data_IF_660650342340
#
_entry.id   IF_660650342340
#
_cell.length_a   1.000
_cell.length_b   1.000
_cell.length_c   1.000
_cell.angle_alpha   90.00
_cell.angle_beta   90.00
_cell.angle_gamma   90.00
#
_symmetry.space_group_name_H-M   'P 1'
#
loop_
_entity.id
_entity.type
_entity.pdbx_description
1 polymer ?
#
# COMPACT_ATOMS: atom_id res chain seq x y z
N UNK A 1 22.08 -0.65 10.51
CA UNK A 1 20.66 -0.86 10.36
C UNK A 1 19.97 0.20 9.99
N UNK A 2 19.32 0.22 8.88
CA UNK A 2 17.99 1.26 8.63
C UNK A 2 17.04 0.43 8.36
N UNK A 3 15.74 1.15 8.59
CA UNK A 3 14.27 1.02 9.08
C UNK A 3 13.13 1.49 8.75
N UNK A 4 12.53 1.44 7.81
CA UNK A 4 11.20 2.34 7.01
C UNK A 4 11.20 3.58 7.97
N UNK A 5 10.34 2.93 9.48
CA UNK A 5 9.57 3.43 10.25
C UNK A 5 10.40 3.67 11.46
N UNK A 6 10.23 4.70 12.27
CA UNK A 6 10.71 5.03 13.71
C UNK A 6 10.21 3.86 14.85
N UNK A 7 9.14 3.13 14.72
CA UNK A 7 8.89 2.15 15.38
C UNK A 7 9.64 1.05 14.92
N UNK A 8 9.33 0.37 13.95
CA UNK A 8 10.45 -0.35 13.87
C UNK A 8 12.12 -0.56 13.79
N UNK A 9 12.70 1.28 13.72
CA UNK A 9 14.35 1.14 14.46
C UNK A 9 14.35 1.10 15.69
N UNK A 10 12.92 1.51 16.79
CA UNK A 10 12.90 1.37 18.22
C UNK A 10 13.28 0.26 18.45
N UNK A 11 12.43 -1.28 17.45
CA UNK A 11 12.58 -2.27 18.00
C UNK A 11 13.43 -2.83 17.85
N UNK A 12 14.01 -3.02 16.52
CA UNK A 12 15.74 -3.23 16.06
C UNK A 12 16.28 -3.05 17.09
N UNK A 13 16.33 -1.93 17.70
CA UNK A 13 17.25 -1.30 18.69
C UNK A 13 17.16 -1.99 20.00
N UNK A 14 15.68 -2.01 20.74
CA UNK A 14 15.34 -2.92 21.72
C UNK A 14 16.17 -4.42 21.76
N UNK A 15 15.48 -4.86 20.52
CA UNK A 15 15.70 -6.25 20.53
C UNK A 15 17.30 -6.31 20.45
N UNK A 16 18.26 -5.89 19.96
CA UNK A 16 19.57 -5.74 19.95
C UNK A 16 20.47 -5.59 21.11
N UNK A 17 19.37 -4.90 22.13
CA UNK A 17 20.21 -4.15 23.51
C UNK A 17 20.02 -5.41 24.50
N UNK A 18 18.19 -6.37 24.21
CA UNK A 18 18.67 -7.34 24.66
C UNK A 18 19.42 -8.58 24.53
N UNK A 19 19.23 -9.07 23.14
CA UNK A 19 19.51 -9.93 22.63
C UNK A 19 21.52 -9.76 22.86
N UNK A 20 22.20 -8.63 21.88
CA UNK A 20 23.06 -8.95 21.45
C UNK A 20 24.42 -9.18 22.86
N UNK A 21 25.39 -10.18 22.28
CA UNK A 21 26.25 -10.68 23.32
C UNK A 21 27.16 -9.54 24.08
N UNK A 22 27.57 -8.58 23.49
CA UNK A 22 28.73 -8.43 24.29
C UNK A 22 27.86 -6.64 24.87
N UNK A 23 27.66 -6.66 26.18
CA UNK A 23 26.92 -5.63 26.74
C UNK A 23 27.81 -4.38 26.55
N UNK A 24 28.78 -4.46 26.35
CA UNK A 24 29.66 -2.90 26.22
C UNK A 24 29.91 -1.78 25.20
N UNK A 25 28.69 -3.13 23.79
CA UNK A 25 28.50 -2.18 22.78
C UNK A 25 27.99 -0.94 22.73
N UNK A 26 28.32 -0.14 22.28
CA UNK A 26 28.01 1.08 22.46
C UNK A 26 26.53 1.23 21.07
N UNK A 27 25.14 1.68 21.10
CA UNK A 27 23.96 1.39 20.25
C UNK A 27 23.40 2.82 20.28
N UNK A 28 23.13 3.41 18.85
CA UNK A 28 22.54 4.58 19.24
C UNK A 28 21.37 4.37 17.99
N UNK A 29 20.41 5.45 18.37
CA UNK A 29 19.14 5.19 17.40
C UNK A 29 18.86 6.77 16.85
N UNK A 30 18.89 6.71 15.87
CA UNK A 30 18.73 7.97 15.04
C UNK A 30 16.97 8.20 14.09
N UNK A 31 16.45 9.04 14.94
CA UNK A 31 15.11 8.61 13.92
C UNK A 31 14.97 10.00 13.74
N UNK A 32 15.86 11.43 13.93
CA UNK A 32 15.44 12.70 13.47
C UNK A 32 14.67 13.62 14.40
N UNK A 33 14.98 13.02 15.88
CA UNK A 33 14.16 13.86 16.81
C UNK A 33 15.44 14.51 17.63
N UNK A 34 16.90 14.08 17.60
CA UNK A 34 18.01 14.13 18.15
C UNK A 34 18.31 15.27 17.55
N UNK A 35 19.20 16.60 17.89
CA UNK A 35 19.60 17.76 17.10
C UNK A 35 20.97 16.93 16.50
N UNK A 36 21.36 17.66 15.21
CA UNK A 36 22.28 17.43 14.11
C UNK A 36 23.32 17.10 14.69
N UNK A 37 24.12 18.28 15.72
CA UNK A 37 25.27 17.67 16.81
C UNK A 37 25.51 16.91 17.21
N UNK A 38 24.49 16.54 17.90
CA UNK A 38 24.11 14.81 18.88
C UNK A 38 24.42 13.76 17.81
N UNK A 39 23.62 14.24 16.95
CA UNK A 39 23.87 12.89 16.20
C UNK A 39 25.07 12.37 15.53
N UNK A 40 26.02 13.61 15.11
CA UNK A 40 27.18 13.09 14.91
C UNK A 40 27.85 12.52 16.08
N UNK A 41 28.04 13.09 17.20
CA UNK A 41 28.62 12.49 18.19
C UNK A 41 27.95 10.92 18.69
N UNK A 42 27.01 10.68 18.32
CA UNK A 42 26.05 9.25 18.68
C UNK A 42 26.25 8.68 17.62
N UNK A 43 26.66 8.74 16.23
CA UNK A 43 27.06 7.90 15.25
C UNK A 43 28.35 7.86 15.36
N UNK A 44 29.64 8.83 15.28
CA UNK A 44 30.94 8.61 15.64
C UNK A 44 31.28 7.65 16.96
N UNK A 45 30.77 7.86 17.83
CA UNK A 45 30.61 7.29 19.12
C UNK A 45 30.11 5.76 19.03
N UNK A 46 29.08 5.49 18.57
CA UNK A 46 28.33 4.31 18.01
C UNK A 46 29.12 2.92 17.24
N UNK A 47 28.93 1.96 18.02
CA UNK A 47 29.26 0.62 17.17
C UNK A 47 28.12 0.16 16.18
N UNK A 48 26.94 0.10 16.89
CA UNK A 48 26.03 -0.28 16.33
C UNK A 48 25.17 0.75 16.13
N UNK A 49 24.07 1.43 15.39
CA UNK A 49 23.26 2.28 14.47
C UNK A 49 22.41 1.62 14.25
N UNK A 50 20.95 2.35 15.03
CA UNK A 50 20.05 1.95 14.42
C UNK A 50 18.92 3.22 13.84
N UNK A 51 18.79 3.64 12.39
CA UNK A 51 18.35 4.45 11.76
C UNK A 51 17.23 4.30 10.89
N UNK A 52 16.34 5.70 10.91
CA UNK A 52 15.74 5.73 9.65
C UNK A 52 16.45 6.33 8.69
N UNK A 53 16.30 6.02 7.34
CA UNK A 53 16.76 6.02 5.92
C UNK A 53 17.50 7.71 5.43
N UNK A 54 16.35 8.70 5.83
CA UNK A 54 16.13 10.02 5.68
C UNK A 54 17.04 10.57 6.48
N UNK A 55 17.62 10.16 7.94
CA UNK A 55 18.19 10.76 8.69
C UNK A 55 19.82 10.42 8.07
N UNK A 56 20.11 9.46 7.85
CA UNK A 56 21.80 8.73 7.26
C UNK A 56 21.54 9.19 6.44
N UNK A 57 20.74 9.54 5.11
CA UNK A 57 20.80 9.98 4.46
C UNK A 57 21.02 11.65 3.83
N UNK A 58 20.59 12.15 4.52
CA UNK A 58 20.90 14.22 4.77
C UNK A 58 21.69 14.40 5.64
N UNK A 59 22.44 13.37 6.74
CA UNK A 59 23.26 13.66 7.18
C UNK A 59 24.74 13.62 6.12
N UNK A 60 24.54 12.30 5.96
CA UNK A 60 25.76 12.01 4.87
C UNK A 60 26.04 12.58 3.45
N UNK A 61 24.63 13.47 2.77
CA UNK A 61 24.56 14.52 2.15
C UNK A 61 24.95 15.52 2.69
N UNK A 62 25.12 16.02 3.84
CA UNK A 62 25.31 17.29 4.61
C UNK A 62 26.53 17.36 4.86
N UNK A 63 27.49 16.18 4.42
CA UNK A 63 28.50 16.15 4.65
C UNK A 63 29.09 15.98 6.46
N UNK A 64 28.19 15.70 7.51
CA UNK A 64 28.44 15.74 8.66
C UNK A 64 28.91 14.34 9.53
N UNK A 65 28.89 13.44 7.94
CA UNK A 65 30.22 11.91 8.90
C UNK A 65 30.34 11.17 7.41
N UNK A 66 31.30 10.62 7.33
CA UNK A 66 31.15 9.85 6.22
C UNK A 66 31.12 8.13 6.48
N UNK A 67 30.72 7.35 5.55
CA UNK A 67 30.66 5.85 5.74
C UNK A 67 31.72 5.17 5.53
N UNK A 68 32.78 5.87 5.47
CA UNK A 68 33.76 4.79 5.55
C UNK A 68 34.34 4.12 5.94
N UNK A 69 34.10 4.02 7.96
CA UNK A 69 34.49 3.20 8.51
C UNK A 69 33.04 2.64 8.59
N UNK A 70 32.23 2.41 8.28
CA UNK A 70 30.94 1.62 8.43
C UNK A 70 31.25 0.13 7.62
N UNK A 71 31.17 -1.01 8.08
CA UNK A 71 31.71 -2.23 7.86
C UNK A 71 31.03 -2.98 7.28
N UNK A 72 28.89 -2.68 7.64
CA UNK A 72 27.94 -3.22 6.86
C UNK A 72 26.88 -2.41 7.17
N UNK A 73 26.11 -2.40 6.09
CA UNK A 73 24.68 -1.71 6.10
C UNK A 73 23.71 -2.78 6.10
N UNK A 74 22.55 -2.87 6.90
CA UNK A 74 21.10 -3.57 6.75
C UNK A 74 20.32 -2.62 6.17
N UNK A 75 19.34 -3.02 4.92
CA UNK A 75 18.48 -2.37 4.78
C UNK A 75 17.10 -3.40 5.52
N UNK A 76 16.70 -2.90 6.04
CA UNK A 76 15.33 -3.76 6.27
C UNK A 76 14.58 -3.19 5.50
N UNK A 77 13.46 -3.94 4.98
CA UNK A 77 12.08 -3.83 3.38
C UNK A 77 13.04 -2.87 2.53
N UNK A 78 14.10 -4.33 2.34
CA UNK A 78 15.12 -3.91 1.10
C UNK A 78 14.28 -3.40 -0.46
N UNK A 79 13.02 -4.05 -0.61
CA UNK A 79 12.15 -3.82 -1.48
C UNK A 79 11.63 -2.34 -1.94
N UNK A 80 12.30 -1.52 -0.70
CA UNK A 80 11.69 -0.32 -1.10
C UNK A 80 13.23 0.77 -1.24
N UNK A 81 14.04 -0.16 -1.66
CA UNK A 81 15.41 0.35 -1.92
C UNK A 81 15.05 0.58 -3.93
N UNK A 82 14.50 1.64 -4.47
CA UNK A 82 13.99 1.77 -5.42
C UNK A 82 13.91 3.24 -5.67
N UNK A 83 14.00 3.79 -7.13
CA UNK A 83 13.58 4.99 -7.41
C UNK A 83 14.35 6.09 -6.50
N UNK A 84 13.65 7.06 -6.33
CA UNK A 84 14.74 7.92 -5.20
C UNK A 84 14.54 8.13 -3.88
N UNK A 85 13.87 6.58 -3.36
CA UNK A 85 13.99 6.67 -1.50
C UNK A 85 15.20 6.45 -1.25
N UNK A 86 14.99 6.99 0.17
CA UNK A 86 16.29 7.24 0.87
C UNK A 86 17.17 5.94 1.03
N UNK A 87 16.94 4.56 0.83
CA UNK A 87 17.76 3.83 0.62
C UNK A 87 18.77 4.14 -0.61
N UNK A 88 18.33 4.33 -1.88
CA UNK A 88 18.84 4.44 -2.85
C UNK A 88 20.30 5.05 -2.45
N UNK A 89 19.89 6.44 -1.99
CA UNK A 89 20.74 7.62 -1.45
C UNK A 89 22.00 6.89 -0.41
N UNK A 90 21.76 6.20 0.49
CA UNK A 90 22.54 5.55 1.44
C UNK A 90 23.39 4.85 0.77
N UNK A 91 22.54 3.38 0.14
CA UNK A 91 23.48 2.36 -0.54
C UNK A 91 24.54 3.38 -1.61
N UNK A 92 24.42 4.14 -2.49
CA UNK A 92 25.12 4.88 -3.46
C UNK A 92 26.64 5.54 -2.50
N UNK A 93 26.06 6.58 -1.18
CA UNK A 93 26.89 7.18 -0.31
C UNK A 93 27.92 5.84 -0.06
N UNK A 94 26.97 5.27 0.33
CA UNK A 94 28.20 3.74 1.37
C UNK A 94 28.98 3.11 0.16
N UNK A 95 28.35 2.46 -1.05
CA UNK A 95 29.17 2.00 -2.17
C UNK A 95 30.66 3.11 -2.35
N UNK A 96 30.12 4.14 -2.37
CA UNK A 96 31.30 4.89 -2.95
C UNK A 96 32.45 5.72 -1.81
N UNK A 97 31.57 5.64 -0.48
CA UNK A 97 32.94 5.82 0.67
C UNK A 97 33.58 4.48 1.81
N UNK A 98 32.83 3.77 1.81
CA UNK A 98 33.34 2.44 2.27
C UNK A 98 34.28 2.07 1.71
N UNK A 99 35.64 1.95 2.81
CA UNK A 99 36.75 0.86 2.37
C UNK A 99 36.42 -0.90 2.14
N UNK A 100 35.54 -1.03 2.67
CA UNK A 100 35.17 -2.81 2.59
C UNK A 100 33.77 -2.55 2.60
N UNK A 101 32.70 -2.58 1.59
CA UNK A 101 31.61 -2.44 1.73
C UNK A 101 30.81 -3.25 1.65
N UNK A 102 30.05 -4.26 2.76
CA UNK A 102 29.14 -4.91 3.21
C UNK A 102 27.69 -4.62 3.07
N UNK A 103 26.66 -5.18 2.00
CA UNK A 103 25.50 -4.56 2.44
C UNK A 103 24.22 -5.92 2.79
N UNK A 104 23.85 -6.19 3.20
CA UNK A 104 22.83 -7.09 3.90
C UNK A 104 20.88 -6.19 3.19
N UNK A 105 20.75 -6.92 2.63
CA UNK A 105 18.83 -6.84 1.95
C UNK A 105 18.55 -7.76 2.74
N UNK A 106 17.09 -6.87 3.68
CA UNK A 106 15.94 -7.94 4.25
C UNK A 106 15.13 -7.73 3.78
N UNK A 107 14.32 -8.54 2.99
CA UNK A 107 12.68 -8.41 2.97
C UNK A 107 11.78 -9.65 2.60
N UNK A 108 10.71 -9.75 3.04
CA UNK A 108 9.49 -10.89 2.67
C UNK A 108 9.79 -11.33 1.00
N UNK A 109 9.53 -10.15 0.39
CA UNK A 109 9.40 -10.12 -1.34
C UNK A 109 9.95 -9.22 -2.19
N UNK A 110 10.77 -8.69 -2.85
CA UNK A 110 11.22 -7.97 -3.20
C UNK A 110 11.08 -6.92 -4.38
N UNK A 111 9.87 -8.25 -5.43
CA UNK A 111 9.09 -7.48 -6.39
C UNK A 111 8.16 -8.64 -6.92
N UNK A 112 7.21 -8.74 -7.52
CA UNK A 112 5.99 -9.47 -8.13
C UNK A 112 6.91 -9.21 -9.90
N UNK A 113 7.60 -8.19 -10.33
CA UNK A 113 7.80 -7.95 -11.28
C UNK A 113 9.65 -8.09 -11.38
N UNK A 114 10.35 -9.00 -12.13
CA UNK A 114 11.50 -8.83 -12.54
C UNK A 114 12.27 -7.79 -12.74
N UNK A 115 11.65 -7.10 -13.42
CA UNK A 115 12.85 -5.90 -13.47
C UNK A 115 12.88 -5.00 -12.28
N UNK A 116 11.89 -5.02 -11.30
CA UNK A 116 12.01 -4.50 -10.11
C UNK A 116 12.83 -4.73 -9.46
N UNK A 117 12.88 -6.72 -9.47
CA UNK A 117 13.73 -7.09 -8.48
C UNK A 117 15.27 -7.16 -8.64
N UNK A 118 15.56 -6.82 -10.54
CA UNK A 118 16.79 -5.93 -10.69
C UNK A 118 17.53 -4.68 -10.26
N UNK A 119 16.61 -3.90 -10.08
CA UNK A 119 16.94 -2.33 -10.00
C UNK A 119 17.23 -2.42 -8.39
N UNK A 120 16.38 -3.52 -7.59
CA UNK A 120 16.81 -3.26 -6.32
C UNK A 120 17.98 -3.93 -6.19
N UNK A 121 18.56 -5.26 -6.80
CA UNK A 121 20.19 -5.58 -6.91
C UNK A 121 20.74 -4.35 -7.05
N UNK A 122 20.79 -4.00 -8.23
CA UNK A 122 21.93 -2.94 -8.69
C UNK A 122 22.00 -1.86 -8.22
N UNK A 123 21.04 -1.58 -7.28
CA UNK A 123 21.15 -0.35 -6.04
C UNK A 123 22.17 -0.78 -5.36
N UNK A 124 21.65 -2.23 -4.59
CA UNK A 124 22.33 -2.20 -3.02
C UNK A 124 23.90 -3.51 -3.81
N UNK A 125 23.68 -3.37 -4.93
CA UNK A 125 24.99 -3.96 -5.58
C UNK A 125 25.27 -5.51 -4.82
N UNK A 126 24.04 -6.31 -5.05
CA UNK A 126 23.53 -7.67 -4.44
C UNK A 126 24.28 -8.57 -5.17
N UNK A 127 24.87 -9.30 -4.74
CA UNK A 127 25.92 -10.86 -5.53
C UNK A 127 25.23 -12.05 -5.37
N UNK A 128 24.22 -12.19 -4.46
CA UNK A 128 24.02 -13.37 -3.91
C UNK A 128 22.40 -13.31 -3.22
N UNK A 129 21.46 -13.71 -3.62
CA UNK A 129 19.86 -13.67 -3.32
C UNK A 129 20.03 -15.10 -2.30
N UNK A 130 19.67 -15.32 -1.37
CA UNK A 130 19.31 -16.34 -0.28
C UNK A 130 17.59 -16.21 -0.39
N UNK A 131 16.74 -17.80 -0.38
CA UNK A 131 15.45 -17.31 -0.46
C UNK A 131 15.04 -18.46 0.19
N UNK A 132 14.07 -18.70 1.34
CA UNK A 132 13.51 -19.80 1.84
C UNK A 132 11.91 -19.30 2.11
N UNK A 133 11.27 -20.53 1.90
CA UNK A 133 9.80 -20.57 1.98
C UNK A 133 9.25 -21.41 3.01
N UNK A 134 8.31 -20.87 3.73
CA UNK A 134 7.62 -21.97 4.47
C UNK A 134 7.27 -23.82 4.43
N UNK A 135 7.98 -23.97 3.08
CA UNK A 135 7.96 -25.09 2.67
C UNK A 135 9.68 -25.95 2.61
N UNK A 136 10.41 -25.26 2.81
CA UNK A 136 11.91 -25.52 2.10
C UNK A 136 12.40 -26.69 3.52
N UNK A 137 12.89 -27.41 3.64
CA UNK A 137 13.48 -28.67 4.45
C UNK A 137 13.96 -28.11 5.73
N UNK A 138 14.89 -27.03 5.71
CA UNK A 138 15.65 -26.39 6.57
C UNK A 138 14.33 -25.22 7.58
N UNK A 139 12.93 -25.42 7.34
CA UNK A 139 12.21 -23.62 7.97
C UNK A 139 11.15 -24.61 8.10
N UNK A 140 10.18 -25.94 7.31
CA UNK A 140 8.93 -26.62 7.96
C UNK A 140 8.87 -27.03 9.59
N UNK A 141 10.14 -27.64 9.46
CA UNK A 141 9.81 -27.77 10.86
C UNK A 141 9.58 -26.95 12.28
N UNK A 142 9.72 -25.86 12.17
CA UNK A 142 9.00 -24.61 12.80
C UNK A 142 8.27 -24.04 12.49
N UNK A 143 7.54 -24.57 10.88
CA UNK A 143 6.09 -23.74 10.73
C UNK A 143 4.85 -24.55 11.47
N UNK A 144 4.18 -23.80 11.90
CA UNK A 144 3.08 -24.09 12.87
C UNK A 144 1.99 -24.46 11.71
N UNK A 145 1.49 -25.50 11.47
CA UNK A 145 0.03 -25.69 10.40
C UNK A 145 -1.29 -24.98 11.10
N UNK A 146 -1.82 -23.99 10.03
CA UNK A 146 -2.72 -22.97 10.62
C UNK A 146 -4.14 -23.91 9.45
N UNK A 147 -4.89 -24.24 10.84
CA UNK A 147 -6.09 -25.25 9.87
C UNK A 147 -7.03 -24.14 10.31
N UNK A 148 -7.63 -23.13 8.86
CA UNK A 148 -8.54 -22.19 8.36
C UNK A 148 -9.91 -23.63 7.84
N UNK A 149 -10.84 -23.43 9.70
CA UNK A 149 -11.85 -23.90 8.93
C UNK A 149 -13.20 -22.80 8.19
N UNK A 150 -13.19 -23.01 6.56
CA UNK A 150 -14.24 -22.44 5.93
C UNK A 150 -15.26 -22.67 6.34
N UNK A 151 -16.19 -21.33 7.23
CA UNK A 151 -17.33 -21.52 7.11
C UNK A 151 -18.29 -20.97 6.24
N UNK A 152 -18.61 -21.37 5.13
CA UNK A 152 -20.11 -20.67 4.03
C UNK A 152 -21.12 -20.67 4.83
N UNK A 153 -21.35 -19.54 5.21
CA UNK A 153 -22.86 -19.14 5.63
C UNK A 153 -23.60 -18.57 4.39
N UNK A 154 -24.86 -19.69 4.07
CA UNK A 154 -25.72 -19.57 2.91
C UNK A 154 -26.45 -18.12 3.08
N UNK A 155 -26.48 -17.31 2.20
CA UNK A 155 -27.19 -16.23 2.11
C UNK A 155 -28.76 -16.59 2.17
N UNK A 156 -29.78 -15.85 3.05
CA UNK A 156 -31.32 -16.02 2.67
C UNK A 156 -31.45 -15.74 1.32
N UNK A 157 -32.84 -16.63 1.19
CA UNK A 157 -33.22 -16.27 -0.44
C UNK A 157 -33.76 -14.86 -0.81
N UNK A 158 -33.95 -14.42 0.39
CA UNK A 158 -34.34 -13.23 0.18
C UNK A 158 -33.63 -11.99 -0.13
N UNK A 159 -32.09 -12.55 0.30
CA UNK A 159 -31.12 -11.41 0.01
C UNK A 159 -30.94 -11.96 -0.99
N UNK A 160 -30.86 -12.78 -1.70
CA UNK A 160 -29.99 -13.14 -3.01
C UNK A 160 -31.19 -12.94 -3.69
N UNK A 161 -32.32 -12.52 -3.59
CA UNK A 161 -33.33 -11.82 -4.64
C UNK A 161 -33.08 -10.31 -4.55
N UNK A 162 -32.51 -9.63 -3.57
CA UNK A 162 -32.66 -8.00 -3.72
C UNK A 162 -31.16 -7.90 -4.12
N UNK A 163 -30.07 -8.51 -3.65
CA UNK A 163 -28.71 -8.29 -4.52
C UNK A 163 -28.92 -8.52 -6.33
N UNK A 164 -29.70 -10.24 -6.87
CA UNK A 164 -29.80 -9.81 -7.80
C UNK A 164 -30.26 -8.48 -8.82
N UNK A 165 -31.70 -7.92 -8.19
CA UNK A 165 -32.38 -7.06 -8.77
C UNK A 165 -31.21 -5.75 -8.60
N UNK A 166 -30.27 -5.24 -7.56
CA UNK A 166 -29.96 -4.63 -7.88
C UNK A 166 -28.42 -4.52 -8.72
N UNK A 167 -27.88 -5.71 -8.74
CA UNK A 167 -27.05 -6.04 -9.51
C UNK A 167 -27.66 -5.89 -10.81
N UNK A 168 -28.32 -6.75 -11.16
CA UNK A 168 -29.14 -5.91 -12.78
C UNK A 168 -29.77 -4.78 -13.16
N UNK A 169 -29.72 -4.08 -11.86
CA UNK A 169 -29.71 -2.38 -12.18
C UNK A 169 -28.87 -1.96 -12.36
N UNK A 170 -27.63 -2.48 -11.73
CA UNK A 170 -26.22 -2.28 -11.55
C UNK A 170 -25.63 -2.04 -13.45
N UNK A 171 -25.99 -2.94 -13.63
CA UNK A 171 -25.02 -3.87 -15.17
C UNK A 171 -25.48 -2.71 -15.70
N UNK A 172 -27.11 -3.20 -15.97
CA UNK A 172 -27.81 -2.14 -16.75
C UNK A 172 -27.06 0.15 -17.30
N UNK A 173 -26.58 0.37 -16.17
CA UNK A 173 -25.63 1.70 -15.25
C UNK A 173 -24.53 1.59 -16.51
N UNK A 174 -24.04 0.46 -16.27
CA UNK A 174 -22.45 0.17 -16.27
C UNK A 174 -22.29 -0.06 -17.98
N UNK A 175 -23.97 -0.66 -18.91
CA UNK A 175 -23.60 -1.01 -20.15
C UNK A 175 -23.90 0.47 -20.82
N UNK A 176 -24.83 0.99 -20.26
CA UNK A 176 -25.60 2.84 -20.67
C UNK A 176 -23.64 3.49 -20.78
N UNK A 177 -23.17 3.24 -19.79
CA UNK A 177 -21.71 3.97 -19.79
C UNK A 177 -20.67 2.98 -20.30
N UNK A 178 -20.98 1.83 -21.23
CA UNK A 178 -19.68 1.30 -22.20
C UNK A 178 -20.24 2.06 -23.48
N UNK A 179 -21.33 1.91 -23.61
CA UNK A 179 -22.43 2.58 -24.98
C UNK A 179 -21.93 3.87 -25.27
N UNK A 180 -21.69 4.50 -23.92
CA UNK A 180 -21.07 6.13 -24.16
C UNK A 180 -19.38 6.32 -24.46
N UNK A 181 -18.71 4.98 -24.50
CA UNK A 181 -17.51 4.93 -24.32
C UNK A 181 -16.49 5.42 -22.83
N UNK A 182 -17.51 5.14 -21.92
CA UNK A 182 -16.63 5.73 -20.65
C UNK A 182 -16.03 4.73 -20.05
N UNK A 183 -16.38 3.10 -20.08
CA UNK A 183 -16.41 2.26 -19.42
C UNK A 183 -15.50 1.18 -20.26
N UNK A 184 -14.60 0.46 -20.28
CA UNK A 184 -13.88 -0.98 -20.88
C UNK A 184 -15.09 -1.99 -21.24
N UNK A 185 -15.13 -2.41 -22.64
CA UNK A 185 -15.81 -3.77 -23.01
C UNK A 185 -15.63 -4.44 -22.53
N UNK A 186 -16.23 -5.79 -21.87
CA UNK A 186 -16.11 -7.18 -21.21
C UNK A 186 -15.20 -6.75 -19.94
N UNK A 187 -15.11 -5.56 -18.82
CA UNK A 187 -14.94 -5.66 -17.86
C UNK A 187 -15.94 -5.04 -16.46
N UNK A 188 -16.15 -6.20 -16.15
CA UNK A 188 -17.39 -5.62 -14.95
C UNK A 188 -16.58 -4.34 -14.10
N UNK A 189 -17.63 -3.67 -14.06
CA UNK A 189 -17.29 -2.57 -13.19
C UNK A 189 -17.41 -2.38 -12.17
N UNK A 190 -16.19 -2.42 -11.35
CA UNK A 190 -15.80 -2.47 -9.78
C UNK A 190 -15.82 -0.65 -9.31
N UNK A 191 -16.08 -0.73 -8.40
CA UNK A 191 -16.14 0.81 -7.01
C UNK A 191 -15.15 1.50 -7.60
N UNK A 192 -13.39 1.24 -7.44
CA UNK A 192 -13.10 2.02 -7.91
C UNK A 192 -12.63 2.84 -9.21
N UNK A 193 -13.24 1.59 -10.21
CA UNK A 193 -13.24 2.34 -11.52
C UNK A 193 -14.35 3.02 -11.94
N UNK A 194 -15.76 3.07 -11.09
CA UNK A 194 -16.74 4.07 -11.10
C UNK A 194 -16.17 5.72 -10.72
N UNK A 195 -15.12 5.19 -9.08
CA UNK A 195 -14.77 6.69 -8.76
C UNK A 195 -14.01 7.07 -9.63
N UNK A 196 -12.48 6.38 -9.91
CA UNK A 196 -12.22 6.72 -11.32
C UNK A 196 -12.92 7.60 -12.47
N UNK A 197 -13.50 7.21 -12.75
CA UNK A 197 -14.87 7.55 -14.06
C UNK A 197 -15.27 8.82 -13.28
N UNK A 198 -15.66 9.07 -12.31
CA UNK A 198 -16.19 10.17 -11.63
C UNK A 198 -15.42 11.20 -12.05
N UNK A 199 -14.73 11.24 -10.96
CA UNK A 199 -13.47 12.16 -11.38
C UNK A 199 -12.95 12.31 -12.80
N UNK A 200 -12.81 11.94 -13.35
CA UNK A 200 -12.88 12.17 -15.28
C UNK A 200 -13.52 12.62 -15.87
N UNK A 201 -14.82 12.43 -15.62
CA UNK A 201 -15.87 12.68 -15.79
C UNK A 201 -15.91 14.64 -15.43
N UNK A 202 -16.07 14.62 -14.46
CA UNK A 202 -15.85 16.03 -13.48
C UNK A 202 -14.93 17.02 -14.18
N UNK A 203 -13.51 16.01 -14.22
CA UNK A 203 -12.57 17.32 -15.33
C UNK A 203 -13.07 17.95 -16.36
N UNK A 204 -13.41 16.35 -17.09
CA UNK A 204 -13.92 16.72 -18.87
C UNK A 204 -15.14 18.01 -18.57
N UNK A 205 -16.11 17.70 -17.87
CA UNK A 205 -17.06 18.68 -17.75
C UNK A 205 -16.41 20.30 -17.30
N UNK A 206 -15.93 20.44 -16.50
CA UNK A 206 -15.29 21.71 -16.33
C UNK A 206 -14.46 22.37 -17.21
N UNK A 207 -13.94 21.35 -18.41
CA UNK A 207 -13.57 22.28 -19.40
C UNK A 207 -14.52 22.68 -20.68
N UNK A 208 -15.65 22.61 -20.39
CA UNK A 208 -16.49 22.77 -21.44
C UNK A 208 -17.36 21.79 -21.88
N UNK A 209 -17.60 20.86 -21.23
CA UNK A 209 -18.14 19.56 -21.82
C UNK A 209 -19.30 19.99 -22.20
N UNK A 210 -19.95 18.97 -23.48
CA UNK A 210 -21.85 18.79 -24.08
C UNK A 210 -22.53 18.10 -22.72
N UNK A 211 -23.79 18.26 -23.00
CA UNK A 211 -24.84 17.64 -22.41
C UNK A 211 -25.41 16.02 -22.35
N UNK A 212 -23.88 15.03 -23.20
CA UNK A 212 -24.01 14.02 -23.25
C UNK A 212 -23.10 13.88 -21.70
N UNK A 213 -22.02 14.39 -21.39
CA UNK A 213 -21.15 14.46 -20.32
C UNK A 213 -21.95 14.39 -18.99
N UNK A 214 -23.53 15.71 -18.95
CA UNK A 214 -24.28 15.36 -17.53
C UNK A 214 -24.96 13.33 -17.48
N UNK A 215 -25.67 13.50 -18.75
CA UNK A 215 -26.02 11.98 -18.73
C UNK A 215 -25.04 11.32 -18.44
N UNK A 216 -23.58 11.20 -18.71
CA UNK A 216 -22.72 9.66 -18.46
C UNK A 216 -22.60 10.02 -16.51
N UNK A 217 -22.18 11.70 -15.61
CA UNK A 217 -22.14 11.43 -14.80
C UNK A 217 -23.33 10.90 -14.09
N UNK A 218 -24.62 11.40 -14.33
CA UNK A 218 -25.56 10.46 -14.09
C UNK A 218 -25.96 9.10 -13.47
N UNK A 219 -25.27 8.66 -14.95
CA UNK A 219 -25.20 7.10 -14.50
C UNK A 219 -24.19 6.60 -14.15
N UNK A 220 -22.98 7.38 -13.89
CA UNK A 220 -22.16 6.94 -12.98
C UNK A 220 -22.34 7.19 -11.59
N UNK A 221 -22.80 8.21 -11.43
CA UNK A 221 -24.01 8.82 -9.76
C UNK A 221 -24.73 7.49 -9.10
N UNK A 222 -25.39 7.25 -10.72
CA UNK A 222 -26.64 6.02 -9.97
C UNK A 222 -25.86 4.58 -9.61
N UNK A 223 -25.04 4.32 -10.65
CA UNK A 223 -23.91 3.24 -10.37
C UNK A 223 -23.53 2.95 -9.36
N UNK A 224 -22.52 3.58 -8.73
CA UNK A 224 -21.67 4.14 -7.52
C UNK A 224 -23.21 3.62 -6.56
N UNK A 225 -24.14 4.57 -6.69
CA UNK A 225 -25.24 3.92 -5.63
C UNK A 225 -25.71 2.86 -5.19
N UNK A 226 -25.54 2.18 -6.50
CA UNK A 226 -26.30 1.01 -6.55
C UNK A 226 -25.20 -0.21 -6.35
N UNK A 227 -23.94 0.04 -6.38
CA UNK A 227 -22.72 -0.46 -5.78
C UNK A 227 -22.80 -0.47 -4.39
N UNK A 228 -22.73 0.58 -4.05
CA UNK A 228 -23.35 0.93 -2.11
C UNK A 228 -24.48 -0.05 -1.59
N UNK A 229 -25.13 0.33 -2.38
CA UNK A 229 -26.56 -0.63 -1.98
C UNK A 229 -25.97 -2.31 -1.63
N UNK A 230 -25.35 -2.63 -2.58
CA UNK A 230 -25.04 -3.97 -2.52
C UNK A 230 -24.12 -4.11 -1.17
N UNK A 231 -23.00 -2.95 -0.68
CA UNK A 231 -22.08 -3.31 0.09
C UNK A 231 -22.96 -3.28 1.36
N UNK A 232 -23.88 -2.66 1.52
CA UNK A 232 -24.96 -2.10 2.40
C UNK A 232 -25.45 -3.56 2.69
N UNK A 233 -26.26 -4.16 2.03
CA UNK A 233 -27.12 -5.22 2.04
C UNK A 233 -26.26 -6.35 2.62
N UNK A 234 -24.82 -6.58 2.14
CA UNK A 234 -23.60 -8.04 2.04
C UNK A 234 -23.10 -7.24 2.67
N UNK A 235 -22.83 -6.76 3.16
CA UNK A 235 -22.01 -6.11 4.84
C UNK A 235 -22.34 -5.28 6.12
N UNK A 236 -23.88 -5.05 5.83
CA UNK A 236 -24.90 -4.32 7.04
C UNK A 236 -26.05 -5.10 7.02
N UNK A 237 -26.74 -6.15 5.90
CA UNK A 237 -28.09 -6.53 6.14
C UNK A 237 -28.91 -5.75 6.06
N UNK A 238 -30.00 -6.34 5.81
CA UNK A 238 -31.42 -5.55 4.90
C UNK A 238 -32.08 -4.34 6.07
N UNK A 239 -32.04 -3.65 7.30
CA UNK A 239 -32.75 -2.71 7.99
C UNK A 239 -31.34 -1.47 7.62
N UNK A 240 -29.97 -1.66 7.22
CA UNK A 240 -29.35 -0.98 6.43
C UNK A 240 -29.66 -0.51 5.07
N UNK A 241 -29.76 -1.45 4.34
CA UNK A 241 -30.31 -0.68 3.25
C UNK A 241 -31.56 -0.56 3.04
N UNK A 242 -32.37 -0.67 3.53
CA UNK A 242 -33.67 0.35 3.61
C UNK A 242 -33.64 1.47 4.14
N UNK A 243 -32.61 1.81 5.13
CA UNK A 243 -32.24 2.79 5.20
C UNK A 243 -31.46 3.91 4.56
N UNK A 244 -30.65 3.67 3.80
CA UNK A 244 -30.05 3.82 2.56
C UNK A 244 -31.35 4.27 1.26
N UNK A 245 -31.59 3.34 1.26
CA UNK A 245 -32.56 3.26 -0.06
C UNK A 245 -33.77 4.18 0.49
N UNK A 246 -34.31 4.84 1.40
CA UNK A 246 -34.76 5.90 2.06
C UNK A 246 -34.51 7.17 2.05
N UNK A 247 -33.04 7.44 2.04
CA UNK A 247 -32.36 8.23 2.19
C UNK A 247 -32.06 8.41 0.77
N UNK A 248 -31.85 7.95 -0.36
CA UNK A 248 -31.66 8.19 -1.45
C UNK A 248 -33.40 8.66 -2.34
N UNK A 249 -34.37 8.33 -1.90
CA UNK A 249 -35.80 8.68 -2.23
C UNK A 249 -35.71 10.29 -1.81
N UNK A 250 -35.24 10.17 -0.74
CA UNK A 250 -35.64 12.21 -0.06
C UNK A 250 -34.28 12.93 -0.82
N UNK A 251 -33.02 12.36 -0.97
CA UNK A 251 -32.41 13.02 -1.42
C UNK A 251 -32.96 14.27 -3.01
N UNK A 252 -32.33 15.72 -2.51
CA UNK A 252 -32.53 16.40 -3.68
C UNK A 252 -31.85 16.37 -5.03
N UNK A 253 -30.72 15.72 -5.07
CA UNK A 253 -30.33 14.98 -6.19
C UNK A 253 -30.29 14.47 -7.27
N UNK A 254 -30.30 14.59 -9.08
CA UNK A 254 -30.59 14.49 -9.92
C UNK A 254 -30.92 12.53 -9.99
N UNK A 255 -29.80 12.22 -9.52
CA UNK A 255 -29.54 11.07 -9.82
C UNK A 255 -30.21 10.29 -8.78
N UNK A 256 -30.54 10.45 -8.03
CA UNK A 256 -30.91 9.93 -5.97
C UNK A 256 -32.20 9.85 -6.73
N UNK A 257 -33.10 10.86 -7.15
CA UNK A 257 -34.22 11.39 -7.87
C UNK A 257 -35.10 10.21 -9.29
N UNK A 258 -33.72 10.23 -9.83
CA UNK A 258 -33.92 9.23 -11.48
C UNK A 258 -33.53 7.98 -11.11
N UNK A 259 -33.32 7.35 -9.96
CA UNK A 259 -32.97 6.00 -9.15
C UNK A 259 -34.38 5.25 -8.42
N UNK A 260 -34.59 6.60 -8.11
CA UNK A 260 -35.53 6.22 -6.87
C UNK A 260 -37.19 5.91 -7.44
N UNK A 261 -37.35 6.73 -9.05
CA UNK A 261 -38.44 6.29 -9.74
C UNK A 261 -37.95 6.01 -10.42
N UNK A 262 -37.03 4.61 -10.71
CA UNK A 262 -36.44 3.80 -11.64
C UNK A 262 -38.09 2.48 -11.11
N UNK A 263 -38.61 2.11 -12.49
CA UNK A 263 -39.62 1.18 -12.48
C UNK A 263 -39.35 -0.19 -12.41
N UNK A 264 -38.24 -0.45 -12.11
CA UNK A 264 -37.39 -2.05 -11.55
C UNK A 264 -36.47 -1.70 -11.06
#
# INVERSE_FOLDING_TARGET
MLAPTKPLVLQHAEFFREHFPDKKVRLSVLTGETPPATRVIDFEGSQLVFATPEVIRNDVLGGRYPLSRVCLVVFDEAHRCVRDYAYSGVAESYKRQASNPLILGLTASPSARKERVQEICDKLAITNVEMRTEEDEDVVQYVNDVTINWERVPLPSAYKEISKILRAAMEERTEKLRAMHQLPAGVRANKRMLLELGEKLRKSLRRGGSGALYGAIILQAQAMSLSHAIDVLETQGLHNLTRYLAKLESASSKSGKSLSRDPK
#
